data_IF_922957471882
#
_entry.id   IF_922957471882
#
_cell.length_a   1.000
_cell.length_b   1.000
_cell.length_c   1.000
_cell.angle_alpha   90.00
_cell.angle_beta   90.00
_cell.angle_gamma   90.00
#
_symmetry.space_group_name_H-M   'P 1'
#
loop_
_entity.id
_entity.type
_entity.pdbx_description
1 polymer ?
#
# COMPACT_ATOMS: atom_id res chain seq x y z
N UNK A 1 4.67 35.05 0.90
CA UNK A 1 4.22 35.96 1.61
C UNK A 1 4.79 36.79 2.64
N UNK A 2 5.01 36.40 3.56
CA UNK A 2 5.96 36.46 4.57
C UNK A 2 7.47 37.55 4.45
N UNK A 3 7.78 36.67 3.83
CA UNK A 3 9.17 37.19 3.85
C UNK A 3 9.55 38.52 3.03
N UNK A 4 8.68 38.67 1.86
CA UNK A 4 8.73 39.61 0.71
C UNK A 4 8.31 40.83 1.31
N UNK A 5 6.65 40.80 2.48
CA UNK A 5 6.87 41.38 3.75
C UNK A 5 7.43 42.04 4.64
N UNK A 6 8.14 41.56 4.88
CA UNK A 6 9.20 41.65 5.94
C UNK A 6 10.38 42.92 5.55
N UNK A 7 10.65 41.90 4.50
CA UNK A 7 11.87 42.79 3.69
C UNK A 7 11.03 44.11 3.24
N UNK A 8 10.18 44.36 2.72
CA UNK A 8 9.25 45.51 2.74
C UNK A 8 9.14 46.76 3.72
N UNK A 9 8.66 46.05 4.53
CA UNK A 9 8.63 47.00 6.27
C UNK A 9 9.75 47.06 6.80
N UNK A 10 11.13 46.78 6.42
CA UNK A 10 12.52 47.20 6.96
C UNK A 10 12.99 48.07 6.07
N UNK A 11 12.95 48.03 4.70
CA UNK A 11 13.50 49.18 3.96
C UNK A 11 12.44 50.26 4.04
N UNK A 12 10.92 50.21 4.38
CA UNK A 12 10.48 51.21 4.65
C UNK A 12 10.83 52.00 5.88
N UNK A 13 11.13 51.26 6.89
CA UNK A 13 11.20 51.99 8.32
C UNK A 13 13.11 52.06 8.29
N UNK A 14 13.70 51.62 7.40
CA UNK A 14 14.90 52.58 6.97
C UNK A 14 14.86 54.03 6.01
N UNK A 15 13.94 54.03 5.69
CA UNK A 15 13.78 55.19 4.54
C UNK A 15 12.98 55.92 5.45
N UNK A 16 12.02 56.00 6.68
CA UNK A 16 11.54 56.64 7.56
C UNK A 16 12.66 57.40 8.46
N UNK A 17 13.56 56.67 8.82
CA UNK A 17 14.75 56.87 9.81
C UNK A 17 15.28 57.62 9.26
N UNK A 18 16.17 57.75 7.83
CA UNK A 18 16.65 58.24 6.93
C UNK A 18 16.37 59.94 7.08
N UNK A 19 14.93 59.74 6.96
CA UNK A 19 14.03 60.79 6.29
C UNK A 19 14.26 61.93 7.93
N UNK A 20 13.59 61.44 8.76
CA UNK A 20 13.53 62.53 10.22
C UNK A 20 14.53 62.29 11.28
N UNK A 21 15.39 61.30 11.41
CA UNK A 21 16.72 61.44 12.64
C UNK A 21 17.36 62.21 12.34
N UNK A 22 17.86 63.29 10.83
CA UNK A 22 18.39 64.40 10.82
C UNK A 22 18.05 65.55 11.06
N UNK A 23 16.54 65.73 11.68
CA UNK A 23 16.21 66.91 11.81
C UNK A 23 15.72 67.40 13.16
N UNK A 24 16.16 65.72 14.37
CA UNK A 24 16.27 65.36 15.61
C UNK A 24 17.30 65.83 16.11
N UNK A 25 18.80 65.00 16.12
CA UNK A 25 19.91 65.42 16.63
C UNK A 25 21.00 66.01 15.52
N UNK A 26 20.69 66.67 14.87
CA UNK A 26 21.58 67.96 14.16
C UNK A 26 22.33 66.72 13.07
N UNK A 27 22.65 67.35 12.00
CA UNK A 27 23.43 67.05 11.26
C UNK A 27 25.14 65.95 10.87
N UNK A 28 25.18 66.01 12.10
CA UNK A 28 26.71 65.71 12.43
C UNK A 28 26.20 64.61 13.41
N UNK A 29 25.52 64.51 14.37
CA UNK A 29 25.57 63.41 15.76
C UNK A 29 24.71 62.45 14.85
N UNK A 30 23.94 62.92 13.83
CA UNK A 30 22.74 62.22 13.05
C UNK A 30 23.57 60.83 12.01
N UNK A 31 24.29 62.10 10.95
CA UNK A 31 25.13 61.07 10.16
C UNK A 31 26.09 59.87 10.90
N UNK A 32 26.73 59.96 12.27
CA UNK A 32 27.90 58.97 13.19
C UNK A 32 26.69 57.71 13.34
N UNK A 33 25.73 58.53 14.24
CA UNK A 33 24.76 56.86 14.62
C UNK A 33 24.06 56.06 13.75
N UNK A 34 23.81 57.17 12.40
CA UNK A 34 23.30 56.23 11.02
C UNK A 34 23.79 55.17 9.79
N UNK A 35 25.60 55.84 10.36
CA UNK A 35 26.01 54.77 10.05
C UNK A 35 26.72 53.47 10.51
N UNK A 36 26.83 53.68 11.87
CA UNK A 36 27.10 52.86 12.46
C UNK A 36 25.94 51.72 12.73
N UNK A 37 24.31 52.09 12.75
CA UNK A 37 23.11 51.31 12.90
C UNK A 37 23.01 51.29 11.95
N UNK A 38 22.82 51.36 10.75
CA UNK A 38 22.47 51.01 9.20
C UNK A 38 23.25 49.85 8.99
N UNK A 39 24.61 49.65 8.86
CA UNK A 39 26.12 48.84 8.96
C UNK A 39 25.22 47.80 9.59
N UNK A 40 25.51 47.52 10.74
CA UNK A 40 25.34 46.32 11.60
C UNK A 40 24.37 46.05 11.32
N UNK A 41 22.91 46.66 11.29
CA UNK A 41 21.66 45.73 11.50
C UNK A 41 21.18 45.41 9.99
N UNK A 42 21.23 46.13 8.89
CA UNK A 42 20.63 45.65 7.45
C UNK A 42 21.76 44.55 7.15
N UNK A 43 22.93 44.47 7.29
CA UNK A 43 23.37 42.82 7.45
C UNK A 43 22.55 41.89 8.17
N UNK A 44 22.82 41.95 8.67
CA UNK A 44 22.01 40.65 9.80
C UNK A 44 20.38 40.76 9.30
N UNK A 45 19.49 41.95 9.23
CA UNK A 45 18.46 41.49 8.95
C UNK A 45 17.97 41.31 7.23
N UNK A 46 19.46 41.53 6.25
CA UNK A 46 19.16 40.62 5.12
C UNK A 46 19.59 39.48 5.12
N UNK A 47 20.30 38.75 6.00
CA UNK A 47 21.12 37.63 6.42
C UNK A 47 19.99 36.59 7.13
N UNK A 48 19.17 37.26 7.47
CA UNK A 48 17.96 36.37 8.54
C UNK A 48 16.46 36.62 7.29
N UNK A 49 16.46 36.98 6.67
CA UNK A 49 15.82 37.01 5.22
C UNK A 49 15.88 36.24 4.26
N UNK A 50 17.67 35.96 3.75
CA UNK A 50 18.12 35.15 2.87
C UNK A 50 17.69 33.83 3.69
N UNK A 51 18.06 33.32 5.09
CA UNK A 51 18.15 32.02 5.62
C UNK A 51 16.23 31.38 5.62
N UNK A 52 15.44 32.70 5.92
CA UNK A 52 14.28 32.23 5.96
C UNK A 52 13.42 31.83 4.45
N UNK A 53 14.37 32.15 3.13
CA UNK A 53 13.50 32.09 2.05
C UNK A 53 14.09 31.12 1.55
N UNK A 54 15.59 30.48 1.99
CA UNK A 54 15.95 29.58 2.06
C UNK A 54 15.11 28.12 2.39
N UNK A 55 15.26 28.37 3.92
CA UNK A 55 14.13 27.44 4.60
C UNK A 55 12.96 27.38 3.94
N UNK A 56 12.31 28.31 3.87
CA UNK A 56 10.84 28.03 2.95
C UNK A 56 11.37 27.29 1.64
N UNK A 57 12.11 27.43 0.80
CA UNK A 57 12.38 26.75 -0.28
C UNK A 57 12.60 25.59 0.05
N UNK A 58 13.54 24.97 1.01
CA UNK A 58 13.27 23.90 1.34
C UNK A 58 12.47 23.17 1.51
N UNK A 59 11.19 23.52 2.21
CA UNK A 59 10.39 23.13 3.06
C UNK A 59 9.05 22.94 1.73
N UNK A 60 9.27 23.38 0.66
CA UNK A 60 8.54 23.21 -0.71
C UNK A 60 9.25 21.94 -1.65
N UNK A 61 10.60 21.96 -1.47
CA UNK A 61 10.87 21.35 -2.89
C UNK A 61 11.02 19.88 -2.04
N UNK A 62 11.04 19.32 -0.23
CA UNK A 62 10.60 18.27 0.56
C UNK A 62 9.27 18.29 0.14
N UNK A 63 8.14 18.99 0.21
CA UNK A 63 7.05 18.74 0.06
C UNK A 63 6.68 17.98 -1.05
N UNK A 64 6.87 18.79 -2.23
CA UNK A 64 7.04 18.52 -3.43
C UNK A 64 7.57 17.25 -3.99
N UNK A 65 8.58 16.97 -2.86
CA UNK A 65 9.53 15.42 -3.24
C UNK A 65 8.45 14.24 -2.79
N UNK A 66 7.81 14.43 -1.46
CA UNK A 66 7.48 13.86 -0.76
C UNK A 66 6.25 13.37 -2.01
N UNK A 67 5.76 14.26 -2.01
CA UNK A 67 4.48 13.97 -2.75
C UNK A 67 4.58 13.72 -4.14
N UNK A 68 5.73 14.19 -5.34
CA UNK A 68 5.87 12.91 -6.55
C UNK A 68 6.88 11.56 -5.90
N UNK A 69 7.09 10.79 -4.94
CA UNK A 69 7.43 9.81 -4.97
C UNK A 69 6.12 8.88 -4.52
N UNK A 70 5.56 9.42 -4.13
CA UNK A 70 4.00 8.68 -3.51
C UNK A 70 3.57 8.62 -4.36
N UNK A 71 2.96 9.58 -5.83
CA UNK A 71 2.75 9.54 -7.01
C UNK A 71 3.87 8.71 -7.66
N UNK A 72 4.63 8.90 -7.76
CA UNK A 72 5.20 7.57 -8.40
C UNK A 72 5.39 6.49 -8.21
N UNK A 73 5.23 6.07 -7.21
CA UNK A 73 5.11 4.57 -6.37
C UNK A 73 3.50 4.17 -6.75
N UNK A 74 2.81 4.94 -6.44
CA UNK A 74 1.13 4.90 -6.24
C UNK A 74 1.20 4.18 -8.38
N UNK A 75 1.47 5.29 -8.96
CA UNK A 75 1.40 4.91 -10.39
C UNK A 75 2.22 3.91 -11.11
N UNK A 76 3.13 3.60 -10.75
CA UNK A 76 3.87 2.38 -10.97
C UNK A 76 2.99 0.79 -10.62
N UNK A 77 2.72 1.33 -9.28
CA UNK A 77 2.02 -0.37 -9.49
C UNK A 77 0.74 -0.43 -9.66
N UNK A 78 -0.09 0.44 -10.12
CA UNK A 78 -1.33 0.65 -10.77
C UNK A 78 -1.29 0.29 -12.63
N UNK A 79 -0.23 0.86 -13.46
CA UNK A 79 0.57 0.24 -14.59
C UNK A 79 0.64 -1.39 -14.54
N UNK A 80 1.41 -1.79 -13.63
CA UNK A 80 1.90 -3.17 -13.51
C UNK A 80 0.38 -3.96 -13.09
N UNK A 81 -0.21 -3.62 -12.12
CA UNK A 81 -1.59 -4.31 -12.00
C UNK A 81 -2.51 -4.52 -13.46
N UNK A 82 -2.12 -3.80 -14.36
CA UNK A 82 -3.61 -3.90 -15.13
C UNK A 82 -3.02 -4.83 -16.47
N UNK A 83 -1.27 -4.47 -16.67
CA UNK A 83 -1.06 -5.53 -17.81
C UNK A 83 -0.59 -6.55 -17.16
N UNK A 84 -0.64 -6.75 -16.19
CA UNK A 84 -0.59 -8.20 -15.89
C UNK A 84 -1.75 -9.12 -15.71
N UNK A 85 -3.11 -8.15 -15.45
CA UNK A 85 -4.11 -8.60 -15.54
C UNK A 85 -4.61 -9.50 -16.86
N UNK A 86 -4.16 -8.76 -17.83
CA UNK A 86 -4.59 -9.00 -19.10
C UNK A 86 -3.88 -9.97 -19.88
N UNK A 87 -2.01 -9.94 -19.29
CA UNK A 87 -1.21 -10.98 -19.76
C UNK A 87 -1.66 -12.24 -19.30
N UNK A 88 -1.84 -12.33 -17.66
CA UNK A 88 -2.35 -13.48 -17.47
C UNK A 88 -3.57 -13.97 -17.37
N UNK A 89 -4.41 -13.32 -17.90
CA UNK A 89 -5.87 -13.68 -18.47
C UNK A 89 -5.63 -14.74 -20.01
N UNK A 90 -4.46 -14.10 -20.97
CA UNK A 90 -4.32 -14.60 -22.49
C UNK A 90 -3.19 -15.76 -21.98
N UNK A 91 -2.46 -15.57 -21.06
CA UNK A 91 -1.69 -17.04 -20.32
C UNK A 91 -2.34 -18.47 -20.08
N UNK A 92 -3.62 -17.86 -18.91
CA UNK A 92 -4.19 -18.99 -18.86
C UNK A 92 -5.22 -19.46 -20.17
N UNK A 93 -5.64 -18.26 -20.65
CA UNK A 93 -6.29 -19.13 -22.23
C UNK A 93 -5.05 -19.84 -22.72
N UNK A 94 -4.37 -19.72 -23.17
CA UNK A 94 -3.19 -20.85 -23.67
C UNK A 94 -3.23 -21.75 -23.09
N UNK A 95 -2.86 -21.85 -21.64
CA UNK A 95 -2.97 -22.94 -20.72
C UNK A 95 -3.72 -23.84 -20.94
N UNK A 96 -5.05 -23.34 -20.64
CA UNK A 96 -6.32 -24.11 -20.89
C UNK A 96 -6.95 -25.03 -22.39
N UNK A 97 -6.18 -24.52 -23.64
CA UNK A 97 -6.12 -24.90 -24.59
C UNK A 97 -5.10 -26.18 -24.62
N UNK A 98 -4.02 -25.67 -24.32
CA UNK A 98 -3.15 -26.84 -24.10
C UNK A 98 -3.63 -28.35 -23.20
N UNK A 99 -4.05 -28.17 -21.84
CA UNK A 99 -4.60 -29.13 -21.27
C UNK A 99 -5.61 -29.87 -22.17
N UNK A 100 -6.74 -28.80 -22.22
CA UNK A 100 -7.86 -29.38 -23.24
C UNK A 100 -7.52 -30.23 -24.54
N UNK A 101 -6.16 -30.16 -25.05
CA UNK A 101 -5.95 -30.62 -26.47
C UNK A 101 -5.28 -32.34 -26.07
N UNK A 102 -4.20 -31.73 -24.87
CA UNK A 102 -3.80 -33.02 -23.93
C UNK A 102 -4.84 -34.32 -23.82
N UNK A 103 -6.36 -33.46 -23.15
CA UNK A 103 -7.10 -33.80 -22.28
C UNK A 103 -7.90 -35.26 -23.66
N UNK A 104 -8.16 -34.38 -24.87
CA UNK A 104 -8.64 -34.74 -25.82
C UNK A 104 -7.70 -36.10 -26.64
N UNK A 105 -6.51 -35.75 -26.91
CA UNK A 105 -5.56 -37.04 -26.81
C UNK A 105 -5.55 -38.09 -26.03
N UNK A 106 -5.92 -37.54 -24.61
CA UNK A 106 -5.98 -38.75 -23.51
C UNK A 106 -7.23 -39.92 -23.41
N UNK A 107 -7.99 -39.19 -24.27
CA UNK A 107 -9.70 -39.62 -24.46
C UNK A 107 -9.60 -41.13 -25.44
N UNK A 108 -8.64 -40.63 -26.23
CA UNK A 108 -8.22 -41.58 -27.68
C UNK A 108 -7.23 -42.69 -27.78
N UNK A 109 -6.35 -42.40 -26.49
CA UNK A 109 -5.54 -43.73 -26.59
C UNK A 109 -5.95 -44.76 -25.02
N UNK A 110 -5.17 -45.93 -25.34
CA UNK A 110 -5.64 -46.81 -23.94
C UNK A 110 -4.97 -46.99 -23.41
N UNK A 111 -5.20 -47.16 -22.24
CA UNK A 111 -4.76 -47.62 -20.83
C UNK A 111 -2.99 -48.19 -20.89
N UNK A 112 -2.63 -48.79 -22.09
CA UNK A 112 -1.48 -49.12 -21.87
C UNK A 112 -0.45 -48.68 -22.65
N UNK A 113 -1.32 -47.22 -23.48
CA UNK A 113 -0.50 -46.75 -24.40
C UNK A 113 0.71 -45.87 -23.57
N UNK A 114 2.34 -46.16 -24.42
CA UNK A 114 2.68 -45.34 -23.70
C UNK A 114 3.09 -43.99 -23.87
N UNK A 115 2.41 -43.41 -24.41
CA UNK A 115 2.15 -41.58 -24.64
C UNK A 115 1.44 -41.42 -23.41
N UNK A 116 0.43 -41.94 -23.11
CA UNK A 116 -0.12 -41.78 -21.98
C UNK A 116 0.57 -41.02 -20.63
N UNK A 117 1.14 -41.64 -20.34
CA UNK A 117 2.05 -41.21 -19.32
C UNK A 117 2.31 -39.53 -19.38
N UNK A 118 3.16 -39.59 -20.44
CA UNK A 118 3.79 -38.20 -20.44
C UNK A 118 2.61 -37.08 -20.79
N UNK A 119 1.20 -37.28 -21.61
CA UNK A 119 0.30 -36.84 -21.80
C UNK A 119 -0.30 -36.16 -20.22
N UNK A 120 -0.51 -37.43 -19.20
CA UNK A 120 -1.00 -37.10 -18.03
C UNK A 120 -0.42 -36.18 -17.38
N UNK A 121 1.19 -36.06 -17.77
CA UNK A 121 2.46 -35.48 -17.20
C UNK A 121 2.08 -33.61 -17.80
N UNK A 122 1.49 -33.32 -18.87
CA UNK A 122 1.30 -32.13 -19.12
C UNK A 122 0.04 -31.61 -19.09
N UNK A 123 -0.59 -32.69 -18.37
CA UNK A 123 -1.94 -32.07 -17.74
C UNK A 123 -2.06 -31.46 -16.46
N UNK A 124 -1.11 -31.96 -15.87
CA UNK A 124 -0.57 -31.54 -14.22
C UNK A 124 0.30 -31.07 -14.75
N UNK A 125 1.13 -30.44 -15.52
CA UNK A 125 1.94 -29.05 -15.54
C UNK A 125 0.96 -28.03 -15.98
N UNK A 126 0.22 -27.88 -16.88
CA UNK A 126 -0.83 -26.98 -17.11
C UNK A 126 -1.36 -26.63 -15.71
N UNK A 127 -2.10 -27.43 -14.84
CA UNK A 127 -2.84 -27.13 -13.77
C UNK A 127 -2.36 -26.60 -12.88
N UNK A 128 -0.77 -26.89 -12.70
CA UNK A 128 0.22 -26.28 -11.82
C UNK A 128 0.28 -25.04 -12.65
N UNK A 129 0.89 -24.55 -13.92
CA UNK A 129 0.75 -22.86 -14.03
C UNK A 129 -0.34 -22.52 -13.93
N UNK A 130 -1.58 -22.53 -14.39
CA UNK A 130 -2.84 -21.91 -14.34
C UNK A 130 -2.95 -21.70 -12.74
N UNK A 131 -2.36 -22.37 -11.35
CA UNK A 131 -2.40 -22.00 -10.01
C UNK A 131 -1.26 -21.15 -10.15
N UNK A 132 -0.41 -21.04 -10.51
CA UNK A 132 0.58 -20.50 -10.17
C UNK A 132 0.54 -18.38 -10.55
N UNK A 133 -0.31 -18.71 -12.11
CA UNK A 133 -0.50 -17.39 -12.72
C UNK A 133 -1.94 -17.08 -12.32
N UNK A 134 -3.07 -17.76 -10.93
CA UNK A 134 -3.92 -17.46 -10.25
C UNK A 134 -3.34 -16.64 -9.45
N UNK A 135 -2.20 -16.96 -8.68
CA UNK A 135 -1.88 -16.35 -7.31
C UNK A 135 -0.99 -15.11 -7.71
N UNK A 136 -0.58 -15.21 -9.15
CA UNK A 136 0.07 -13.74 -9.57
C UNK A 136 -1.13 -12.62 -9.58
N UNK A 137 -1.88 -12.86 -10.33
CA UNK A 137 -3.09 -11.89 -10.46
C UNK A 137 -4.29 -12.03 -8.99
N UNK A 138 -3.93 -13.07 -8.81
CA UNK A 138 -4.55 -12.10 -7.08
C UNK A 138 -4.00 -11.07 -6.23
N UNK A 139 -2.23 -11.34 -6.40
CA UNK A 139 -1.43 -10.11 -5.95
C UNK A 139 -1.67 -8.93 -6.42
N UNK A 140 -1.76 -9.14 -7.99
CA UNK A 140 -2.08 -8.13 -9.42
C UNK A 140 -3.49 -6.98 -9.20
N UNK A 141 -4.47 -7.72 -8.53
CA UNK A 141 -5.90 -7.30 -8.50
C UNK A 141 -5.95 -6.22 -7.19
N UNK A 142 -5.04 -5.17 -7.45
CA UNK A 142 -5.14 -3.64 -7.13
C UNK A 142 -6.83 -3.22 -7.66
N UNK A 143 -7.55 -3.81 -7.70
CA UNK A 143 -9.17 -3.64 -8.27
C UNK A 143 -9.61 -2.50 -6.96
N UNK A 144 -10.05 -1.66 -7.03
CA UNK A 144 -10.57 -0.40 -6.39
C UNK A 144 -12.47 -1.47 -5.40
N UNK A 145 -12.17 -2.01 -4.78
CA UNK A 145 -13.44 -2.27 -3.83
C UNK A 145 -13.34 -1.47 -2.79
N UNK A 146 -14.57 -1.18 -3.02
CA UNK A 146 -14.95 0.00 -2.04
C UNK A 146 -15.46 -0.65 -0.67
N UNK A 147 -15.14 0.34 0.38
CA UNK A 147 -15.40 0.21 1.81
C UNK A 147 -17.10 -0.60 1.70
N UNK A 148 -17.05 -1.80 1.96
CA UNK A 148 -18.62 -2.35 1.74
C UNK A 148 -18.84 -2.40 3.49
N UNK A 149 -20.17 -2.31 3.81
CA UNK A 149 -20.50 -2.82 5.02
C UNK A 149 -20.62 -4.36 5.45
N UNK A 150 -19.94 -4.91 5.89
CA UNK A 150 -19.78 -6.01 6.00
C UNK A 150 -20.00 -7.10 7.39
N UNK A 151 -20.10 -8.52 7.30
CA UNK A 151 -20.40 -9.06 8.68
C UNK A 151 -18.86 -9.70 8.17
N UNK A 152 -17.98 -9.85 9.52
CA UNK A 152 -17.03 -10.74 8.98
C UNK A 152 -16.87 -11.63 9.35
N UNK A 153 -17.98 -12.35 9.79
CA UNK A 153 -18.07 -14.27 9.83
C UNK A 153 -18.55 -14.54 8.81
N UNK A 154 -19.65 -13.61 8.11
CA UNK A 154 -20.20 -14.26 6.51
C UNK A 154 -19.35 -14.05 5.88
N UNK A 155 -18.39 -12.92 5.74
CA UNK A 155 -17.04 -12.75 4.64
C UNK A 155 -16.04 -14.20 5.05
N UNK A 156 -15.92 -14.48 6.39
CA UNK A 156 -14.93 -15.93 6.48
C UNK A 156 -15.92 -17.67 6.29
N UNK A 157 -16.79 -17.13 6.24
CA UNK A 157 -17.79 -18.35 5.86
C UNK A 157 -18.07 -18.62 4.33
N UNK A 158 -18.01 -17.27 3.49
CA UNK A 158 -18.15 -17.23 1.97
C UNK A 158 -16.45 -17.81 1.66
N UNK A 159 -15.33 -17.28 2.51
CA UNK A 159 -14.08 -17.66 1.40
C UNK A 159 -13.99 -18.97 2.31
N UNK A 160 -14.34 -20.00 3.14
CA UNK A 160 -14.02 -21.46 3.55
C UNK A 160 -13.74 -22.24 2.44
N UNK A 161 -14.86 -22.35 1.27
CA UNK A 161 -14.24 -23.23 0.21
C UNK A 161 -12.94 -22.99 -0.44
N UNK A 162 -12.58 -22.00 -0.68
CA UNK A 162 -11.36 -21.41 -1.09
C UNK A 162 -9.95 -21.53 0.03
N UNK A 163 -10.65 -21.20 1.23
CA UNK A 163 -9.48 -21.35 2.17
C UNK A 163 -8.94 -23.16 2.48
N UNK A 164 -10.21 -24.30 2.08
CA UNK A 164 -10.21 -25.12 2.56
C UNK A 164 -9.27 -25.86 1.36
N UNK A 165 -9.22 -25.60 -0.02
CA UNK A 165 -8.57 -26.15 -1.49
C UNK A 165 -7.39 -24.59 -1.15
N UNK A 166 -6.71 -23.86 -0.54
CA UNK A 166 -5.66 -23.76 -0.27
C UNK A 166 -4.73 -24.36 1.19
N UNK A 167 -5.38 -24.71 2.12
CA UNK A 167 -5.03 -25.71 2.94
C UNK A 167 -4.39 -27.16 2.35
N UNK A 168 -5.30 -27.66 1.18
CA UNK A 168 -4.78 -28.91 1.31
C UNK A 168 -6.23 -30.12 2.20
N UNK A 169 -5.41 -31.49 1.60
CA UNK A 169 -6.20 -32.62 2.29
C UNK A 169 -5.52 -33.07 3.70
N UNK A 170 -4.20 -32.57 3.83
CA UNK A 170 -3.41 -33.16 5.00
C UNK A 170 -3.55 -32.23 6.72
N UNK A 171 -4.18 -30.83 6.25
CA UNK A 171 -4.23 -30.21 7.46
C UNK A 171 -6.06 -29.58 7.48
N UNK A 172 -6.38 -29.87 8.54
CA UNK A 172 -7.97 -29.46 8.91
C UNK A 172 -7.91 -28.31 9.36
N UNK A 173 -9.26 -27.56 8.45
CA UNK A 173 -9.25 -26.22 8.20
C UNK A 173 -10.63 -26.17 9.71
N UNK A 174 -10.97 -25.48 10.83
CA UNK A 174 -11.59 -25.16 11.58
C UNK A 174 -12.09 -23.58 11.50
N UNK A 175 -13.31 -23.52 11.55
CA UNK A 175 -13.91 -21.97 11.76
C UNK A 175 -14.26 -21.89 13.24
N UNK A 176 -14.21 -21.32 13.88
CA UNK A 176 -14.62 -20.50 14.91
C UNK A 176 -15.03 -18.95 14.75
N UNK A 177 -16.72 -18.97 14.36
CA UNK A 177 -17.39 -17.82 14.12
C UNK A 177 -17.79 -17.40 15.14
N UNK A 178 -17.94 -16.08 15.82
CA UNK A 178 -18.63 -16.01 16.68
C UNK A 178 -20.26 -15.07 15.88
N UNK A 179 -20.85 -15.18 17.24
CA UNK A 179 -22.37 -14.15 16.57
C UNK A 179 -22.26 -12.95 15.98
N UNK A 180 -22.38 -12.49 14.67
CA UNK A 180 -22.93 -11.17 13.99
C UNK A 180 -22.53 -9.66 14.95
N UNK A 181 -21.64 -9.08 14.86
CA UNK A 181 -21.08 -8.18 15.41
C UNK A 181 -21.35 -7.09 15.45
N UNK A 182 -22.03 -6.36 14.55
CA UNK A 182 -21.95 -5.47 13.39
C UNK A 182 -21.07 -5.27 12.32
N UNK A 183 -21.68 -4.37 11.41
CA UNK A 183 -21.29 -4.02 10.06
C UNK A 183 -19.93 -3.41 10.28
N UNK A 184 -18.69 -4.18 9.80
CA UNK A 184 -17.41 -3.41 9.39
C UNK A 184 -17.17 -3.18 8.05
N UNK A 185 -17.23 -1.76 8.09
CA UNK A 185 -16.72 -0.83 6.56
C UNK A 185 -15.24 -1.53 6.55
N UNK A 186 -15.02 -2.00 5.33
CA UNK A 186 -13.79 -2.84 4.72
C UNK A 186 -14.34 -3.48 3.38
N UNK A 187 -12.97 -3.29 2.44
CA UNK A 187 -13.05 -3.89 1.08
C UNK A 187 -12.92 -5.70 1.67
N UNK A 188 -14.00 -6.19 1.08
CA UNK A 188 -14.25 -7.60 1.28
C UNK A 188 -13.02 -8.37 0.54
N UNK A 189 -12.48 -8.10 -0.75
CA UNK A 189 -11.34 -8.55 -1.68
C UNK A 189 -9.90 -8.33 -0.95
N UNK A 190 -9.89 -6.82 -0.28
CA UNK A 190 -8.24 -7.13 0.57
C UNK A 190 -8.39 -7.94 2.36
N UNK A 191 -9.74 -8.73 2.67
CA UNK A 191 -9.55 -9.24 3.75
C UNK A 191 -9.48 -10.92 3.34
N UNK A 192 -10.23 -10.72 2.29
CA UNK A 192 -10.20 -12.51 2.19
C UNK A 192 -8.49 -13.00 1.68
N UNK A 193 -7.92 -12.36 0.72
CA UNK A 193 -6.80 -11.47 0.39
C UNK A 193 -5.63 -11.91 1.47
N UNK A 194 -5.69 -11.24 2.87
CA UNK A 194 -5.06 -11.28 3.78
C UNK A 194 -5.00 -12.53 4.42
N UNK A 195 -6.45 -13.12 4.10
CA UNK A 195 -6.81 -14.30 4.68
C UNK A 195 -5.89 -15.07 4.38
N UNK A 196 -6.04 -15.73 2.87
CA UNK A 196 -5.76 -16.34 2.03
C UNK A 196 -4.04 -16.66 2.61
N UNK A 197 -3.36 -15.25 2.50
CA UNK A 197 -1.93 -15.56 2.35
C UNK A 197 -1.71 -15.88 4.57
N UNK A 198 -2.69 -16.09 4.96
CA UNK A 198 -2.46 -15.76 6.58
C UNK A 198 -2.40 -17.69 6.64
N UNK A 199 -3.24 -18.40 6.27
CA UNK A 199 -4.10 -19.75 5.98
C UNK A 199 -2.60 -20.71 5.17
N UNK A 200 -2.16 -19.57 3.98
CA UNK A 200 -0.70 -20.41 3.40
C UNK A 200 0.37 -20.36 4.38
N UNK A 201 0.48 -19.11 4.94
CA UNK A 201 1.67 -19.13 5.72
C UNK A 201 1.58 -20.32 7.20
N UNK A 202 0.74 -19.74 7.88
CA UNK A 202 0.17 -21.22 8.68
C UNK A 202 0.27 -22.63 8.29
N UNK A 203 -0.43 -23.19 7.29
CA UNK A 203 0.08 -24.57 6.23
C UNK A 203 1.58 -24.28 5.80
N UNK A 204 2.24 -23.64 5.44
CA UNK A 204 3.76 -23.98 5.33
C UNK A 204 4.26 -23.78 6.60
N UNK A 205 3.86 -23.48 7.97
CA UNK A 205 4.40 -24.01 8.90
C UNK A 205 4.07 -25.23 10.00
N UNK A 206 3.34 -26.15 9.09
CA UNK A 206 3.27 -26.92 9.23
C UNK A 206 3.94 -28.63 8.68
N UNK A 207 4.73 -29.31 8.98
CA UNK A 207 5.24 -30.25 8.37
C UNK A 207 4.38 -31.60 8.57
N UNK A 208 3.20 -32.30 9.21
CA UNK A 208 3.37 -33.18 9.60
C UNK A 208 1.22 -33.10 8.97
N UNK A 209 0.35 -34.06 9.87
CA UNK A 209 -1.13 -33.55 10.13
C UNK A 209 -1.23 -32.44 11.09
N UNK A 210 -1.66 -31.97 10.69
CA UNK A 210 -2.04 -30.39 11.17
C UNK A 210 -3.46 -29.76 11.05
N UNK A 211 -3.65 -28.96 12.34
CA UNK A 211 -4.85 -27.84 12.39
C UNK A 211 -4.55 -26.27 12.13
N UNK A 212 -5.48 -25.87 11.46
CA UNK A 212 -5.63 -24.44 11.33
C UNK A 212 -6.52 -23.76 11.73
N UNK A 213 -7.13 -22.99 12.75
CA UNK A 213 -8.10 -21.85 13.31
C UNK A 213 -8.22 -21.12 12.45
N UNK A 214 -9.34 -20.29 11.58
CA UNK A 214 -9.44 -19.24 11.35
C UNK A 214 -11.05 -18.53 12.74
N UNK A 215 -10.46 -17.54 13.23
CA UNK A 215 -11.38 -17.32 14.45
C UNK A 215 -12.05 -15.75 13.84
N UNK A 216 -13.27 -15.39 14.63
CA UNK A 216 -13.67 -14.30 14.27
C UNK A 216 -14.17 -14.02 15.55
N UNK A 217 -13.45 -12.99 16.71
CA UNK A 217 -13.57 -12.10 18.14
C UNK A 217 -13.68 -10.87 18.06
N UNK A 218 -14.56 -10.47 18.98
CA UNK A 218 -14.92 -9.09 19.64
C UNK A 218 -13.70 -8.56 20.43
N UNK A 219 -13.33 -7.58 20.07
CA UNK A 219 -12.34 -7.05 20.70
C UNK A 219 -12.66 -5.51 21.17
N UNK A 220 -12.16 -4.84 22.20
CA UNK A 220 -12.30 -3.21 22.52
C UNK A 220 -11.04 -2.67 21.94
N UNK A 221 -10.66 -2.07 20.99
CA UNK A 221 -9.02 -1.25 21.21
C UNK A 221 -9.43 0.08 21.17
N UNK A 222 -8.73 0.56 22.41
CA UNK A 222 -9.07 2.04 22.70
C UNK A 222 -10.39 2.54 22.84
N UNK A 223 -10.93 1.54 23.11
CA UNK A 223 -12.55 2.16 24.24
C UNK A 223 -13.62 2.07 22.43
N UNK A 224 -13.25 2.01 21.65
CA UNK A 224 -14.12 1.17 20.40
C UNK A 224 -14.31 0.20 20.30
N UNK A 225 -15.65 -0.58 19.75
CA UNK A 225 -15.89 -1.53 19.15
C UNK A 225 -15.09 -2.20 18.13
N UNK A 226 -14.51 -3.06 18.11
CA UNK A 226 -13.53 -3.56 17.26
C UNK A 226 -13.73 -5.20 16.97
N UNK A 227 -13.67 -5.83 15.90
CA UNK A 227 -13.39 -7.15 15.52
C UNK A 227 -12.37 -7.51 14.91
N UNK A 228 -11.88 -8.85 15.50
CA UNK A 228 -10.40 -9.31 15.18
C UNK A 228 -10.54 -10.95 14.25
N UNK A 229 -9.69 -10.71 13.53
CA UNK A 229 -9.84 -12.01 12.63
C UNK A 229 -8.61 -12.68 12.63
N UNK A 230 -8.53 -13.57 13.97
CA UNK A 230 -7.33 -14.44 14.25
C UNK A 230 -7.19 -15.52 13.43
N UNK A 231 -5.76 -16.22 12.81
CA UNK A 231 -5.42 -17.23 12.26
C UNK A 231 -4.38 -18.08 12.76
N UNK A 232 -4.64 -19.56 13.42
CA UNK A 232 -3.69 -19.54 14.54
C UNK A 232 -3.71 -21.12 13.65
N UNK A 233 -2.38 -21.63 14.10
CA UNK A 233 -1.98 -23.07 13.96
C UNK A 233 -1.51 -23.96 14.81
N UNK A 234 -0.71 -24.93 14.31
CA UNK A 234 0.05 -25.64 15.45
C UNK A 234 1.20 -26.02 14.83
N UNK A 235 1.69 -25.62 13.70
CA UNK A 235 3.02 -25.53 13.55
C UNK A 235 4.10 -25.39 14.19
N UNK A 236 5.36 -25.63 13.91
CA UNK A 236 6.24 -25.68 14.38
C UNK A 236 7.42 -24.19 14.10
#
# INVERSE_FOLDING_TARGET
GLGVFLIGLFYFADLMTMLVLPSLLGTQQAMDAMLYLHLDVRWIVSLLSLVLIFAGFIGVIRERKETNELLQHAQRREIVGQLASGVAHDFNNTITVIAGNAEMALKNLSESDPARAELEEIVHACDQACNVTRQLLTFSQSESHEPERLDLSELVRRAEPMLRRAVGEDVRLHLSLAKTFGAVEADPGKIEQALLNLVINARDAITEDGEIVVAVEKASSDGNPSAVIRVSDNGC
#
